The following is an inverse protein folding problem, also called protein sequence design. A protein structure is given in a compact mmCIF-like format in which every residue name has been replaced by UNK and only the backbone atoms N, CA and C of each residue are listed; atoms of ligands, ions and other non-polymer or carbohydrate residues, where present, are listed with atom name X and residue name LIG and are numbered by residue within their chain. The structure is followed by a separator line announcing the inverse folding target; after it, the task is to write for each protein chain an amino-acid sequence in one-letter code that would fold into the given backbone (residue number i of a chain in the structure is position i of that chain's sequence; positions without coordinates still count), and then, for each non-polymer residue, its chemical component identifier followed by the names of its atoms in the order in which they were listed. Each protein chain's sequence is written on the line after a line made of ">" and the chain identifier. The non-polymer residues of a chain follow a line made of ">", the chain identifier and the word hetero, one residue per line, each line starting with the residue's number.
data_IF_346150953780
#
_entry.id   IF_346150953780
#
_cell.length_a   1.000
_cell.length_b   1.000
_cell.length_c   1.000
_cell.angle_alpha   90.00
_cell.angle_beta   90.00
_cell.angle_gamma   90.00
#
_symmetry.space_group_name_H-M   'P 1'
#
loop_
_entity.id
_entity.type
_entity.pdbx_description
1 polymer ?
#
# COMPACT_ATOMS: atom_id res chain seq x y z
N UNK A 1 21.69 4.49 -14.90
CA UNK A 1 20.36 3.71 -14.35
C UNK A 1 21.06 2.90 -12.71
N UNK A 2 20.07 3.20 -11.53
CA UNK A 2 20.95 2.93 -10.21
C UNK A 2 21.04 1.56 -10.69
N UNK A 3 21.14 0.73 -10.26
CA UNK A 3 20.84 -0.71 -10.05
C UNK A 3 19.50 -1.45 -9.24
N UNK A 4 18.62 -0.40 -8.76
CA UNK A 4 17.41 -0.01 -8.14
C UNK A 4 16.41 -0.33 -9.18
N UNK A 5 16.60 -0.27 -10.31
CA UNK A 5 16.32 -1.01 -11.81
C UNK A 5 15.91 -2.42 -11.79
N UNK A 6 16.91 -2.62 -11.38
CA UNK A 6 17.44 -4.09 -11.73
C UNK A 6 17.04 -4.93 -10.19
N UNK A 7 16.49 -4.55 -9.23
CA UNK A 7 15.77 -5.70 -8.56
C UNK A 7 14.92 -6.77 -9.23
N UNK A 8 15.18 -7.83 -9.37
CA UNK A 8 14.38 -8.80 -10.52
C UNK A 8 13.10 -8.74 -9.77
N UNK A 9 12.38 -8.08 -11.21
CA UNK A 9 11.20 -8.24 -10.89
C UNK A 9 10.92 -9.70 -10.38
N UNK A 10 9.93 -9.99 -8.62
CA UNK A 10 9.53 -10.86 -8.42
C UNK A 10 8.86 -11.97 -9.55
N UNK A 11 9.38 -12.49 -9.81
CA UNK A 11 8.28 -13.49 -11.11
C UNK A 11 7.79 -14.58 -10.54
N UNK A 12 6.46 -15.02 -10.76
CA UNK A 12 5.78 -15.97 -10.07
C UNK A 12 6.49 -17.10 -10.09
N UNK A 13 6.92 -17.78 -8.52
CA UNK A 13 7.76 -19.11 -9.05
C UNK A 13 6.84 -20.54 -9.01
N UNK A 14 5.50 -20.28 -9.23
CA UNK A 14 4.57 -20.87 -10.13
C UNK A 14 3.80 -20.60 -11.14
N UNK A 15 3.74 -21.09 -11.93
CA UNK A 15 2.84 -20.69 -13.50
C UNK A 15 1.37 -20.35 -13.22
N UNK A 16 1.39 -19.07 -13.60
CA UNK A 16 0.12 -18.61 -13.64
C UNK A 16 -1.25 -19.41 -13.57
N UNK A 17 -1.37 -20.34 -14.37
CA UNK A 17 -2.19 -21.67 -14.65
C UNK A 17 -2.36 -22.53 -13.26
N UNK A 18 -1.49 -22.27 -12.50
CA UNK A 18 -1.73 -23.12 -11.60
C UNK A 18 -2.88 -22.15 -10.01
N UNK A 19 -2.69 -21.00 -10.73
CA UNK A 19 -3.56 -20.08 -9.45
C UNK A 19 -4.85 -19.75 -10.66
N UNK A 20 -5.24 -20.32 -11.42
CA UNK A 20 -6.57 -20.28 -12.62
C UNK A 20 -7.87 -20.74 -11.21
N UNK A 21 -8.94 -20.86 -11.09
CA UNK A 21 -9.61 -21.45 -10.86
C UNK A 21 -10.05 -21.93 -9.08
N UNK A 22 -8.98 -20.95 -8.44
CA UNK A 22 -8.77 -21.08 -7.31
C UNK A 22 -8.81 -19.85 -6.80
N UNK A 23 -8.31 -19.59 -5.01
CA UNK A 23 -8.53 -18.59 -4.08
C UNK A 23 -10.34 -18.04 -4.12
N UNK A 24 -11.34 -18.87 -4.38
CA UNK A 24 -12.71 -18.78 -4.66
C UNK A 24 -13.68 -19.06 -3.28
N UNK A 25 -12.54 -19.31 -2.38
CA UNK A 25 -13.09 -19.65 -1.08
C UNK A 25 -13.64 -18.48 -0.31
N UNK A 26 -14.46 -18.65 0.43
CA UNK A 26 -15.71 -17.80 1.27
C UNK A 26 -14.79 -17.66 2.43
N UNK A 27 -14.85 -16.33 3.15
CA UNK A 27 -14.36 -16.66 4.89
C UNK A 27 -15.70 -16.50 5.65
N UNK A 28 -16.10 -16.92 6.91
CA UNK A 28 -17.23 -16.55 7.56
C UNK A 28 -17.08 -15.36 8.46
N UNK A 29 -18.01 -14.36 8.63
CA UNK A 29 -17.72 -13.90 10.04
C UNK A 29 -17.93 -14.00 11.27
N UNK A 30 -17.07 -13.94 12.03
CA UNK A 30 -16.97 -14.28 13.11
C UNK A 30 -17.26 -13.55 14.26
N UNK A 31 -18.12 -12.21 13.97
CA UNK A 31 -19.27 -11.58 14.78
C UNK A 31 -18.32 -10.20 14.86
N UNK A 32 -18.85 -9.17 13.80
CA UNK A 32 -17.80 -7.84 13.43
C UNK A 32 -16.52 -8.04 13.07
N UNK A 33 -16.23 -9.63 12.28
CA UNK A 33 -14.83 -9.54 11.32
C UNK A 33 -15.02 -9.60 9.96
N UNK A 34 -15.69 -8.52 9.72
CA UNK A 34 -16.51 -8.14 8.09
C UNK A 34 -14.95 -7.43 7.76
N UNK A 35 -14.53 -6.47 8.13
CA UNK A 35 -13.40 -5.57 7.77
C UNK A 35 -11.82 -6.43 7.97
N UNK A 36 -11.76 -7.33 8.09
CA UNK A 36 -10.78 -8.44 8.69
C UNK A 36 -11.20 -9.15 7.43
N UNK A 37 -12.02 -9.81 7.26
CA UNK A 37 -12.00 -10.27 6.37
C UNK A 37 -12.10 -9.98 5.40
N UNK A 38 -12.42 -8.70 4.46
CA UNK A 38 -11.96 -7.75 3.39
C UNK A 38 -10.97 -7.52 3.35
N UNK A 39 -10.43 -7.49 4.08
CA UNK A 39 -8.70 -7.01 3.98
C UNK A 39 -7.96 -8.72 3.55
N UNK A 40 -8.47 -9.49 4.20
CA UNK A 40 -7.82 -11.03 4.33
C UNK A 40 -8.25 -11.65 2.70
N UNK A 41 -9.39 -10.45 2.37
CA UNK A 41 -9.84 -11.35 0.74
C UNK A 41 -8.88 -10.46 -0.16
N UNK A 42 -8.66 -9.06 0.06
CA UNK A 42 -8.17 -8.03 -0.81
C UNK A 42 -6.69 -8.83 -1.31
N UNK A 43 -5.94 -8.79 -0.09
CA UNK A 43 -4.40 -9.01 0.14
C UNK A 43 -4.25 -10.88 -0.54
N UNK A 44 -5.25 -11.32 0.05
CA UNK A 44 -5.35 -12.42 -1.30
C UNK A 44 -5.24 -12.76 -2.11
N UNK A 45 -5.65 -11.57 -3.01
CA UNK A 45 -5.87 -11.51 -4.56
C UNK A 45 -4.63 -10.67 -4.94
N UNK A 46 -3.82 -10.24 -4.49
CA UNK A 46 -2.72 -9.95 -4.19
C UNK A 46 -1.79 -10.66 -5.12
N UNK A 47 -1.80 -11.25 -6.38
CA UNK A 47 -1.23 -12.34 -6.67
C UNK A 47 0.55 -12.39 -6.35
N UNK A 48 1.35 -11.47 -6.40
CA UNK A 48 2.69 -11.47 -6.77
C UNK A 48 2.99 -11.78 -4.95
N UNK A 49 2.17 -10.89 -3.86
CA UNK A 49 2.62 -11.55 -2.74
C UNK A 49 1.40 -12.87 -2.06
N UNK A 50 0.68 -13.04 -2.87
CA UNK A 50 0.44 -14.47 -2.25
C UNK A 50 1.08 -15.92 -3.03
N UNK A 51 1.63 -15.77 -3.86
CA UNK A 51 2.42 -16.66 -5.01
C UNK A 51 3.72 -16.50 -3.71
N UNK A 52 4.28 -15.51 -3.25
CA UNK A 52 5.39 -15.65 -2.30
C UNK A 52 5.09 -15.99 -1.02
N UNK A 53 3.88 -15.95 -0.42
CA UNK A 53 3.97 -16.60 0.74
C UNK A 53 3.26 -18.22 0.50
N UNK A 54 2.76 -18.63 -0.15
CA UNK A 54 1.53 -20.00 -0.68
C UNK A 54 3.29 -20.25 -0.78
N UNK A 55 4.36 -20.32 -1.96
CA UNK A 55 6.01 -21.06 -2.01
C UNK A 55 6.75 -20.80 -1.38
N UNK A 56 6.26 -20.69 0.12
CA UNK A 56 8.00 -20.19 0.71
C UNK A 56 9.18 -19.01 0.81
N UNK A 57 8.37 -18.16 -0.42
CA UNK A 57 9.83 -17.56 -0.89
C UNK A 57 10.50 -16.52 0.86
N UNK A 58 9.59 -16.07 1.47
CA UNK A 58 10.29 -15.59 3.09
C UNK A 58 11.14 -17.03 3.20
N UNK A 59 11.24 -17.60 3.06
CA UNK A 59 11.98 -18.58 3.82
C UNK A 59 13.62 -18.81 3.00
N UNK A 60 13.48 -18.47 1.70
CA UNK A 60 14.87 -18.32 1.01
C UNK A 60 15.41 -17.19 0.87
N UNK A 61 14.46 -16.26 1.33
CA UNK A 61 15.47 -14.79 1.09
C UNK A 61 15.74 -13.89 2.65
N UNK A 62 15.52 -14.91 3.63
CA UNK A 62 15.65 -14.87 5.00
C UNK A 62 17.31 -16.03 5.16
N UNK A 63 18.35 -14.73 5.60
CA UNK A 63 19.50 -15.39 6.01
C UNK A 63 19.82 -15.28 7.17
N UNK A 64 18.72 -14.69 7.88
CA UNK A 64 18.63 -14.81 9.45
C UNK A 64 17.39 -16.02 9.85
N UNK A 65 17.47 -16.41 10.41
CA UNK A 65 16.47 -17.59 11.04
C UNK A 65 15.30 -16.33 11.62
N UNK A 66 14.58 -16.22 10.81
CA UNK A 66 13.32 -15.40 10.79
C UNK A 66 12.87 -15.60 12.44
N UNK A 67 13.00 -14.35 12.94
CA UNK A 67 13.17 -13.73 14.98
C UNK A 67 11.89 -14.18 15.11
N UNK A 68 11.75 -15.93 14.95
CA UNK A 68 10.78 -16.80 16.02
C UNK A 68 10.43 -16.16 17.31
N UNK A 69 10.99 -15.16 17.77
CA UNK A 69 11.15 -14.09 19.65
C UNK A 69 10.26 -13.51 18.89
N UNK A 70 9.81 -12.69 18.44
CA UNK A 70 8.54 -11.39 18.47
C UNK A 70 6.90 -12.35 18.15
N UNK A 71 6.02 -11.47 19.01
CA UNK A 71 5.04 -12.17 19.54
C UNK A 71 4.58 -12.07 18.15
N UNK A 72 4.49 -11.17 17.33
CA UNK A 72 3.87 -10.69 15.99
C UNK A 72 4.45 -12.07 15.04
N UNK A 73 5.27 -12.47 15.05
CA UNK A 73 5.45 -13.47 14.30
C UNK A 73 4.27 -14.72 13.83
N UNK A 74 3.90 -14.83 15.26
CA UNK A 74 2.40 -15.53 15.09
C UNK A 74 1.64 -15.57 14.12
N UNK A 75 1.39 -13.87 14.38
CA UNK A 75 0.23 -13.71 13.34
C UNK A 75 0.65 -13.54 11.73
N UNK A 76 2.02 -13.07 11.42
CA UNK A 76 2.54 -13.56 10.10
C UNK A 76 2.11 -15.35 9.71
N UNK A 77 2.86 -16.18 10.52
CA UNK A 77 2.23 -17.51 9.93
C UNK A 77 0.74 -18.11 10.04
N UNK A 78 0.32 -17.47 10.86
CA UNK A 78 -1.07 -17.18 11.18
C UNK A 78 -2.18 -17.17 9.57
N UNK A 79 -1.67 -16.14 9.47
CA UNK A 79 -2.06 -15.25 7.83
C UNK A 79 -1.60 -16.20 7.02
N UNK A 80 -0.55 -16.56 6.83
CA UNK A 80 0.17 -17.31 5.75
C UNK A 80 -0.80 -19.26 5.85
N UNK A 81 -1.24 -19.36 7.14
CA UNK A 81 -2.11 -20.65 7.02
C UNK A 81 -3.50 -20.57 6.95
N UNK A 82 -4.00 -19.66 6.56
CA UNK A 82 -5.22 -18.92 6.14
C UNK A 82 -5.44 -18.69 4.54
N UNK A 83 -3.90 -17.93 4.46
CA UNK A 83 -4.17 -18.19 2.71
C UNK A 83 -3.89 -19.33 2.31
N UNK A 84 -3.04 -20.17 3.15
CA UNK A 84 -3.47 -21.82 2.26
C UNK A 84 -4.31 -22.05 2.13
N UNK A 85 -5.63 -22.19 3.32
CA UNK A 85 -7.08 -22.53 3.23
C UNK A 85 -7.25 -21.55 2.32
N UNK A 86 -7.10 -20.49 1.80
CA UNK A 86 -7.89 -19.61 0.99
C UNK A 86 -7.95 -20.29 -0.50
N UNK A 87 -6.61 -20.68 -1.11
CA UNK A 87 -6.24 -21.00 -1.94
C UNK A 87 -6.06 -22.63 -2.62
N UNK A 88 -5.81 -23.80 -1.06
CA UNK A 88 -6.48 -24.98 -1.13
C UNK A 88 -7.77 -25.40 -2.19
N UNK A 89 -8.62 -25.20 -1.72
CA UNK A 89 -10.55 -25.63 -1.54
C UNK A 89 -11.13 -24.60 -1.46
N UNK A 90 -12.19 -24.33 -3.00
CA UNK A 90 -13.19 -23.50 -2.90
C UNK A 90 -14.10 -23.73 -2.42
N UNK A 91 -13.80 -23.64 -0.63
CA UNK A 91 -14.72 -23.61 0.53
C UNK A 91 -15.02 -22.82 1.25
N UNK A 92 -15.86 -22.55 2.01
CA UNK A 92 -15.87 -21.46 2.80
C UNK A 92 -15.13 -21.84 4.28
N UNK A 93 -14.36 -21.29 4.85
CA UNK A 93 -13.12 -21.28 6.06
C UNK A 93 -13.61 -20.35 7.07
N UNK A 94 -13.04 -21.32 8.29
CA UNK A 94 -13.36 -20.44 9.37
C UNK A 94 -12.22 -19.93 9.88
N UNK A 95 -11.25 -18.79 10.11
CA UNK A 95 -10.08 -17.99 10.40
C UNK A 95 -10.19 -18.28 12.08
N UNK A 96 -10.63 -19.43 12.85
CA UNK A 96 -10.34 -19.04 14.35
C UNK A 96 -8.98 -18.79 15.12
N UNK A 97 -8.43 -19.67 14.58
CA UNK A 97 -6.70 -19.66 14.81
C UNK A 97 -5.96 -17.85 14.84
N UNK A 98 -6.47 -17.53 13.76
CA UNK A 98 -6.05 -16.38 13.15
C UNK A 98 -6.95 -14.92 14.20
N UNK A 99 -8.23 -14.85 14.01
CA UNK A 99 -8.93 -13.82 14.68
C UNK A 99 -9.21 -14.32 16.35
N UNK A 100 -8.12 -15.31 16.65
CA UNK A 100 -7.86 -15.35 18.63
C UNK A 100 -6.70 -14.78 18.68
N UNK A 101 -5.75 -15.08 17.53
CA UNK A 101 -4.57 -14.37 17.61
C UNK A 101 -4.39 -12.56 18.07
N UNK A 102 -5.45 -12.23 17.06
CA UNK A 102 -5.67 -10.64 16.46
C UNK A 102 -6.50 -10.08 17.87
N UNK A 103 -7.36 -10.77 18.53
CA UNK A 103 -8.35 -10.30 19.66
C UNK A 103 -7.16 -10.49 20.85
N UNK A 104 -6.18 -11.50 21.04
CA UNK A 104 -4.81 -11.34 22.09
C UNK A 104 -4.50 -9.96 22.11
N UNK A 105 -4.21 -9.56 20.74
CA UNK A 105 -3.37 -8.23 20.95
C UNK A 105 -3.69 -6.84 20.58
N UNK A 106 -5.40 -7.38 20.76
CA UNK A 106 -6.12 -6.29 20.54
C UNK A 106 -6.62 -5.53 19.30
N UNK A 107 -5.98 -6.65 17.68
CA UNK A 107 -6.07 -5.60 17.07
C UNK A 107 -7.86 -6.24 16.35
N UNK A 108 -8.27 -7.04 16.94
CA UNK A 108 -9.90 -7.33 16.69
C UNK A 108 -10.85 -7.24 18.59
N UNK A 109 -11.91 -6.28 18.51
CA UNK A 109 -12.57 -6.50 19.63
C UNK A 109 -14.01 -6.65 18.86
N UNK A 110 -14.97 -6.43 20.26
CA UNK A 110 -16.33 -7.30 19.88
C UNK A 110 -16.95 -5.44 19.06
N UNK A 111 -16.12 -4.84 18.90
CA UNK A 111 -16.61 -3.75 18.05
C UNK A 111 -16.64 -3.60 16.32
N UNK A 112 -17.00 -2.91 15.86
CA UNK A 112 -16.59 -2.83 14.18
C UNK A 112 -15.53 -1.67 14.21
N UNK A 113 -14.39 -1.84 13.32
CA UNK A 113 -13.42 -1.08 12.76
C UNK A 113 -13.18 -1.34 11.90
N UNK A 114 -12.29 0.28 11.87
CA UNK A 114 -11.92 0.76 10.38
C UNK A 114 -11.03 -0.41 9.64
N UNK A 115 -11.66 -0.48 8.28
CA UNK A 115 -10.84 -1.84 7.30
C UNK A 115 -9.38 -1.29 6.83
N UNK A 116 -9.45 0.27 6.89
CA UNK A 116 -7.80 0.62 6.24
C UNK A 116 -6.97 0.32 7.93
N UNK A 117 -7.04 1.15 8.93
CA UNK A 117 -6.28 1.01 9.65
C UNK A 117 -5.84 -0.29 10.28
N UNK A 118 -7.08 -1.52 10.18
CA UNK A 118 -6.35 -2.83 9.80
C UNK A 118 -5.76 -3.15 8.55
N UNK A 119 -6.11 -2.37 7.77
CA UNK A 119 -5.15 -3.13 6.81
C UNK A 119 -3.35 -2.62 6.96
N UNK A 120 -3.36 -1.23 6.95
CA UNK A 120 -2.00 -0.67 7.29
C UNK A 120 -1.64 -1.59 8.78
N UNK A 121 -2.05 -1.80 9.11
CA UNK A 121 -1.56 -2.80 10.82
C UNK A 121 -0.70 -4.06 9.89
N UNK A 122 -1.92 -4.78 9.12
CA UNK A 122 -1.44 -6.22 8.36
C UNK A 122 -0.09 -6.24 7.50
N UNK A 123 -0.10 -4.65 6.50
CA UNK A 123 1.07 -4.40 6.10
C UNK A 123 2.30 -4.41 6.60
N UNK A 124 1.94 -3.65 7.82
CA UNK A 124 3.16 -3.34 8.51
C UNK A 124 3.77 -4.22 9.89
N UNK A 125 2.89 -5.21 9.97
CA UNK A 125 2.93 -6.38 10.89
C UNK A 125 4.09 -7.78 9.58
N UNK A 126 3.26 -7.62 8.50
CA UNK A 126 4.10 -8.74 7.25
C UNK A 126 5.58 -8.20 7.38
N UNK A 127 5.48 -6.52 6.55
CA UNK A 127 6.72 -6.09 6.27
C UNK A 127 7.85 -6.22 7.61
N UNK A 128 7.29 -6.09 9.00
CA UNK A 128 8.43 -6.26 10.04
C UNK A 128 8.48 -7.96 10.01
N UNK A 129 8.10 -8.53 9.95
CA UNK A 129 8.31 -9.94 9.77
C UNK A 129 9.08 -10.82 8.48
N UNK A 130 8.68 -10.20 7.21
CA UNK A 130 9.51 -10.48 6.02
C UNK A 130 10.69 -9.52 5.56
N UNK A 131 11.02 -8.49 6.46
CA UNK A 131 12.11 -7.88 6.14
C UNK A 131 13.32 -8.15 5.86
N UNK A 132 14.52 -7.88 5.42
CA UNK A 132 15.79 -8.18 5.36
C UNK A 132 16.96 -6.70 5.12
N UNK A 133 18.23 -7.03 5.38
CA UNK A 133 18.72 -5.59 4.90
C UNK A 133 19.24 -6.04 3.86
N UNK A 134 19.24 -4.62 3.19
CA UNK A 134 19.64 -4.38 1.38
C UNK A 134 21.08 -3.93 1.74
N UNK A 135 21.55 -3.89 0.46
CA UNK A 135 22.93 -3.00 0.01
C UNK A 135 22.78 -2.61 -1.17
N UNK A 136 22.78 -0.97 -1.20
CA UNK A 136 23.02 -0.34 -2.51
C UNK A 136 24.28 -0.06 -3.27
N UNK A 137 24.83 -0.63 -4.80
CA UNK A 137 25.87 0.30 -5.41
C UNK A 137 25.19 1.22 -5.84
N UNK A 138 25.82 2.78 -5.85
CA UNK A 138 25.35 3.69 -6.57
C UNK A 138 26.21 3.53 -7.63
N UNK A 139 24.79 4.12 -9.32
CA UNK A 139 25.83 4.45 -10.64
C UNK A 139 26.03 6.11 -10.46
N UNK A 140 27.47 6.05 -11.22
CA UNK A 140 28.16 7.26 -11.05
C UNK A 140 27.31 8.12 -11.90
N UNK A 141 26.44 7.72 -12.41
CA UNK A 141 25.56 8.58 -13.93
C UNK A 141 24.40 9.05 -13.15
N UNK A 142 24.26 9.37 -11.74
CA UNK A 142 22.92 9.75 -11.22
C UNK A 142 23.40 11.65 -11.52
N UNK A 143 21.90 12.49 -11.71
CA UNK A 143 22.24 13.77 -10.94
C UNK A 143 22.31 13.75 -9.22
N UNK A 144 22.51 14.98 -8.71
CA UNK A 144 23.26 15.29 -7.59
C UNK A 144 21.28 15.08 -6.61
N UNK A 145 20.35 15.27 -7.33
CA UNK A 145 19.01 15.13 -7.01
C UNK A 145 18.52 13.93 -6.64
N UNK A 146 19.18 12.61 -7.97
CA UNK A 146 19.23 11.20 -7.98
C UNK A 146 19.72 10.96 -6.72
N UNK A 147 21.36 11.15 -7.05
CA UNK A 147 21.84 10.78 -5.25
C UNK A 147 21.29 10.58 -4.42
N UNK A 148 20.29 11.59 -3.98
CA UNK A 148 19.84 12.52 -2.47
C UNK A 148 18.96 11.27 -2.44
N UNK A 149 18.04 11.35 -3.36
CA UNK A 149 16.76 10.77 -3.05
C UNK A 149 16.87 9.16 -2.97
N UNK A 150 18.00 8.49 -3.54
CA UNK A 150 18.77 7.54 -4.01
C UNK A 150 19.21 7.05 -2.33
N UNK A 151 20.29 7.96 -1.77
CA UNK A 151 20.39 7.56 -0.65
C UNK A 151 19.45 7.61 0.67
N UNK A 152 18.71 8.84 0.95
CA UNK A 152 17.66 8.78 1.45
C UNK A 152 16.75 7.64 1.47
N UNK A 153 16.79 7.06 0.29
CA UNK A 153 15.62 6.00 0.18
C UNK A 153 15.99 4.23 1.13
N UNK A 154 17.87 4.66 0.61
CA UNK A 154 18.32 3.69 1.43
C UNK A 154 18.20 3.59 2.98
N UNK A 155 18.71 4.42 3.63
CA UNK A 155 18.83 4.91 4.60
C UNK A 155 17.27 4.71 5.65
N UNK A 156 16.19 4.84 4.82
CA UNK A 156 15.01 4.60 5.39
C UNK A 156 14.90 2.90 5.09
N UNK A 157 15.73 2.29 4.28
CA UNK A 157 15.00 0.53 4.26
C UNK A 157 15.94 -0.49 4.01
N UNK A 158 17.31 0.69 4.42
CA UNK A 158 18.48 -0.61 4.76
C UNK A 158 17.99 -1.73 5.30
N UNK A 159 17.76 -2.07 6.63
CA UNK A 159 17.32 -2.74 7.57
C UNK A 159 16.10 -3.31 7.73
N UNK A 160 15.32 -3.01 6.75
CA UNK A 160 13.93 -3.23 7.08
C UNK A 160 12.87 -3.92 5.16
N UNK A 161 13.42 -3.41 4.33
CA UNK A 161 13.16 -3.81 3.09
C UNK A 161 12.32 -5.33 3.07
N UNK A 162 11.44 -5.27 2.52
CA UNK A 162 10.39 -6.37 2.19
C UNK A 162 9.76 -6.86 0.83
N UNK A 163 9.04 -7.85 0.30
CA UNK A 163 8.13 -7.66 -0.51
C UNK A 163 6.92 -7.09 -0.22
N UNK A 164 6.62 -6.82 0.85
CA UNK A 164 5.93 -5.75 0.94
C UNK A 164 5.76 -4.18 0.12
N UNK A 165 7.02 -3.87 0.84
CA UNK A 165 7.91 -2.64 0.54
C UNK A 165 7.80 -2.63 -1.19
N UNK A 166 8.42 -3.95 -1.73
CA UNK A 166 8.26 -4.12 -3.07
C UNK A 166 7.07 -4.24 -3.63
N UNK A 167 5.73 -4.40 -3.20
CA UNK A 167 4.61 -4.52 -3.86
C UNK A 167 3.90 -2.56 -3.47
N UNK A 168 3.52 -2.63 -2.28
CA UNK A 168 2.85 -1.62 -1.49
C UNK A 168 3.86 -0.30 -1.83
N UNK A 169 4.84 -0.05 -1.47
CA UNK A 169 5.38 0.86 -0.61
C UNK A 169 6.12 2.51 -2.24
N UNK A 170 4.86 3.08 -1.71
CA UNK A 170 5.03 4.70 -2.59
C UNK A 170 6.20 5.42 -2.15
N UNK A 171 6.91 6.29 -2.98
CA UNK A 171 7.71 6.90 -2.93
C UNK A 171 7.22 8.46 -3.15
N UNK A 172 6.78 9.14 -2.63
CA UNK A 172 6.97 10.83 -2.62
C UNK A 172 8.11 11.73 -2.65
N UNK A 173 8.22 12.95 -3.27
CA UNK A 173 8.78 14.15 -3.64
C UNK A 173 7.98 15.51 -3.39
N UNK A 174 8.39 15.86 -1.52
CA UNK A 174 7.48 16.96 -1.75
C UNK A 174 8.66 18.22 -1.96
N UNK A 175 8.38 18.93 -2.93
CA UNK A 175 8.94 20.07 -3.08
C UNK A 175 8.14 21.37 -2.64
N UNK A 176 8.88 22.13 -1.47
CA UNK A 176 8.67 23.22 -0.98
C UNK A 176 9.81 24.58 -1.60
N UNK A 177 8.99 25.33 -2.27
CA UNK A 177 9.66 26.77 -2.92
C UNK A 177 9.11 27.87 -2.26
N UNK A 178 10.01 28.52 -2.34
CA UNK A 178 9.74 29.93 -1.82
C UNK A 178 9.40 30.76 -2.49
N UNK A 179 8.15 31.56 -2.18
CA UNK A 179 7.73 32.36 -3.60
C UNK A 179 8.93 33.62 -3.37
N UNK A 180 9.44 34.13 -2.42
CA UNK A 180 10.06 35.21 -2.81
C UNK A 180 11.62 35.25 -3.45
N UNK A 181 12.33 34.03 -2.72
CA UNK A 181 13.53 33.77 -3.47
C UNK A 181 13.78 32.18 -4.35
N UNK A 182 12.56 32.19 -4.85
CA UNK A 182 12.64 30.74 -5.40
C UNK A 182 13.43 29.45 -4.67
N UNK A 183 13.99 29.38 -3.59
CA UNK A 183 14.83 28.49 -3.08
C UNK A 183 13.54 27.07 -3.09
N UNK A 184 14.25 25.84 -3.25
CA UNK A 184 13.52 24.73 -3.30
C UNK A 184 14.13 24.10 -2.55
N UNK A 185 13.39 23.34 -1.18
CA UNK A 185 13.76 22.30 -0.20
C UNK A 185 13.04 21.01 -0.93
N UNK A 186 13.53 20.23 -0.72
CA UNK A 186 13.00 18.99 -1.09
C UNK A 186 12.74 17.92 0.17
N UNK A 187 12.10 17.33 0.39
CA UNK A 187 11.80 16.24 1.33
C UNK A 187 11.16 14.96 0.64
N UNK A 188 11.29 13.62 1.34
CA UNK A 188 11.06 12.42 0.87
C UNK A 188 10.15 11.63 1.87
N UNK A 189 9.45 11.17 1.57
CA UNK A 189 8.13 10.16 2.21
C UNK A 189 7.62 9.28 1.60
N UNK A 190 7.35 8.02 2.49
CA UNK A 190 6.94 6.72 2.33
C UNK A 190 5.49 6.57 2.65
N UNK A 191 4.66 6.17 1.93
CA UNK A 191 3.59 5.23 2.44
C UNK A 191 2.96 4.03 1.67
N UNK A 192 2.14 3.52 2.12
CA UNK A 192 1.60 2.21 1.55
C UNK A 192 0.30 2.86 0.94
N UNK A 193 -0.25 4.07 0.86
CA UNK A 193 -1.69 4.12 0.26
C UNK A 193 -1.20 5.70 -0.10
N UNK A 194 -2.30 6.47 -1.02
CA UNK A 194 -2.97 7.53 -1.20
C UNK A 194 -4.17 7.98 -0.85
N UNK A 195 -4.05 8.20 0.42
CA UNK A 195 -5.68 8.86 0.86
C UNK A 195 -5.93 10.14 0.51
N UNK A 196 -7.20 10.27 -0.24
CA UNK A 196 -7.77 11.01 -0.77
C UNK A 196 -8.96 11.43 0.14
N UNK A 197 -9.49 13.07 0.21
CA UNK A 197 -10.42 13.52 0.44
C UNK A 197 -11.88 13.55 -0.77
N UNK A 198 -12.80 13.21 -0.19
CA UNK A 198 -13.66 13.10 -1.34
C UNK A 198 -14.80 14.59 -1.73
N UNK A 199 -14.49 14.99 -0.15
CA UNK A 199 -15.17 16.40 -0.50
C UNK A 199 -15.38 17.29 -1.75
N UNK A 200 -14.38 17.35 -2.56
CA UNK A 200 -14.35 18.27 -3.73
C UNK A 200 -14.57 17.69 -4.82
N UNK A 201 -15.04 16.65 -5.42
CA UNK A 201 -15.56 15.83 -6.74
C UNK A 201 -15.85 14.46 -6.45
N UNK A 202 -16.81 14.13 -7.09
CA UNK A 202 -17.15 12.24 -7.50
C UNK A 202 -16.37 11.66 -8.58
N UNK A 203 -15.34 12.01 -8.83
CA UNK A 203 -14.31 11.61 -10.32
C UNK A 203 -13.17 10.88 -9.41
N UNK A 204 -12.63 9.99 -8.95
CA UNK A 204 -11.20 9.65 -8.80
C UNK A 204 -10.27 10.26 -9.49
N UNK A 205 -10.25 10.60 -10.72
CA UNK A 205 -8.99 11.29 -11.07
C UNK A 205 -9.04 12.45 -10.70
N UNK A 206 -10.33 13.39 -10.33
CA UNK A 206 -9.89 15.07 -9.91
C UNK A 206 -9.69 15.02 -8.49
N UNK A 207 -10.15 13.40 -7.53
CA UNK A 207 -9.51 13.64 -6.49
C UNK A 207 -8.17 13.31 -6.43
N UNK A 208 -7.38 12.66 -7.34
CA UNK A 208 -5.56 12.59 -7.50
C UNK A 208 -5.61 13.97 -8.13
N UNK A 209 -5.85 14.72 -9.11
CA UNK A 209 -5.64 16.00 -9.24
C UNK A 209 -5.59 16.84 -8.31
N UNK A 210 -6.79 16.98 -7.50
CA UNK A 210 -6.16 17.76 -6.12
C UNK A 210 -5.36 17.44 -5.17
N UNK A 211 -5.22 15.98 -5.08
CA UNK A 211 -4.57 15.69 -3.94
C UNK A 211 -2.89 15.88 -4.90
N UNK A 212 -2.80 16.05 -5.71
CA UNK A 212 -0.91 16.36 -6.29
C UNK A 212 -1.47 18.01 -6.56
N UNK A 213 -2.01 18.53 -6.43
CA UNK A 213 -1.86 20.32 -7.01
C UNK A 213 -0.85 20.85 -6.09
N UNK A 214 -0.88 22.15 -6.63
CA UNK A 214 -0.35 22.85 -5.96
C UNK A 214 -0.82 23.42 -4.93
N UNK A 215 0.03 23.56 -3.20
CA UNK A 215 -1.21 24.11 -1.97
C UNK A 215 0.24 25.45 -1.54
N UNK A 216 -0.63 26.62 -1.38
CA UNK A 216 0.17 27.46 -1.34
C UNK A 216 -0.06 27.42 0.52
N UNK A 217 1.11 27.55 1.61
CA UNK A 217 1.47 27.44 2.87
C UNK A 217 1.81 28.56 3.35
N UNK A 218 1.28 29.59 3.92
CA UNK A 218 1.23 31.15 4.13
C UNK A 218 2.18 31.18 5.73
N UNK A 219 2.32 30.19 6.35
CA UNK A 219 2.97 30.27 7.44
C UNK A 219 4.24 29.35 7.66
N UNK A 220 4.47 29.05 6.41
CA UNK A 220 5.93 28.20 6.28
C UNK A 220 6.33 29.22 6.00
N UNK A 221 8.01 29.50 6.98
CA UNK A 221 8.70 29.91 6.41
C UNK A 221 10.43 29.75 5.68
N UNK A 222 11.10 30.55 4.86
CA UNK A 222 11.91 30.31 4.10
C UNK A 222 13.19 29.51 4.62
N UNK A 223 14.64 28.96 4.59
CA UNK A 223 15.42 28.83 5.69
C UNK A 223 16.79 29.84 5.14
N UNK A 224 15.95 30.22 3.65
CA UNK A 224 17.19 30.97 2.89
C UNK A 224 16.99 32.46 3.50
N UNK A 225 15.90 33.27 3.03
CA UNK A 225 15.44 34.67 3.02
C UNK A 225 14.69 34.51 4.68
N UNK A 226 13.86 33.39 4.86
CA UNK A 226 13.35 34.31 6.24
C UNK A 226 11.88 34.49 5.92
N UNK A 227 11.34 34.84 4.78
CA UNK A 227 10.02 35.05 3.86
C UNK A 227 9.20 34.00 4.73
N UNK A 228 8.20 34.39 5.20
CA UNK A 228 6.41 33.76 4.93
C UNK A 228 6.06 33.08 4.11
N UNK A 229 5.84 32.36 3.43
CA UNK A 229 5.07 32.20 2.14
C UNK A 229 5.96 30.91 1.40
N UNK A 230 5.31 29.63 0.95
CA UNK A 230 5.88 29.03 0.37
C UNK A 230 4.93 28.11 -0.36
N UNK A 231 4.98 27.35 -1.91
CA UNK A 231 4.11 26.61 -2.63
C UNK A 231 5.17 24.82 -2.09
N UNK A 232 4.10 24.35 -1.48
CA UNK A 232 4.33 23.31 -1.63
C UNK A 232 3.73 21.80 -2.99
N UNK A 233 4.29 21.24 -3.20
CA UNK A 233 4.29 20.16 -4.71
C UNK A 233 4.31 19.35 -4.00
N UNK A 234 3.40 17.98 -4.53
CA UNK A 234 3.74 16.88 -4.13
C UNK A 234 4.21 15.98 -5.68
N UNK A 235 5.43 15.17 -5.38
CA UNK A 235 5.19 14.21 -6.77
C UNK A 235 5.25 13.04 -6.36
N UNK A 236 4.77 11.93 -7.70
CA UNK A 236 5.60 10.91 -6.92
C UNK A 236 6.78 10.32 -7.79
N UNK A 237 7.72 10.04 -7.00
CA UNK A 237 9.22 9.19 -7.24
C UNK A 237 9.32 8.34 -8.04
N UNK A 238 8.35 7.38 -6.97
CA UNK A 238 8.33 6.06 -7.24
C UNK A 238 7.13 5.31 -6.96
N UNK A 239 6.66 4.49 -7.69
CA UNK A 239 5.10 3.94 -7.69
C UNK A 239 5.36 2.32 -7.43
N UNK A 240 4.87 1.29 -6.59
CA UNK A 240 5.07 0.00 -6.32
C UNK A 240 4.32 -0.89 -7.45
N UNK A 241 4.01 -2.08 -7.22
CA UNK A 241 3.61 -3.41 -8.08
C UNK A 241 1.57 -2.85 -8.01
N UNK A 242 1.25 -2.47 -6.75
CA UNK A 242 -0.03 -2.30 -6.55
C UNK A 242 -0.40 -0.84 -5.57
N UNK A 243 -1.31 -0.26 -5.99
CA UNK A 243 -1.65 1.16 -5.60
C UNK A 243 -2.63 0.49 -4.79
N UNK A 244 -2.65 1.27 -3.13
CA UNK A 244 -3.49 1.41 -2.18
C UNK A 244 -4.18 3.02 -2.77
N UNK A 245 -5.28 3.16 -3.15
CA UNK A 245 -6.04 4.65 -2.83
C UNK A 245 -7.42 4.15 -1.06
N UNK A 246 -6.97 4.95 -0.74
CA UNK A 246 -7.85 5.00 0.29
C UNK A 246 -8.89 6.37 -0.11
N UNK A 247 -10.58 6.31 0.00
CA UNK A 247 -11.02 7.34 0.45
C UNK A 247 -11.66 7.77 1.72
N UNK A 248 -11.28 8.71 1.97
CA UNK A 248 -11.37 9.48 3.38
C UNK A 248 -13.20 9.54 3.50
N UNK A 249 -13.75 8.07 3.94
CA UNK A 249 -15.23 8.53 3.68
C UNK A 249 -16.03 9.28 5.11
N UNK A 250 -14.90 8.93 5.89
CA UNK A 250 -15.46 9.75 7.82
C UNK A 250 -14.92 10.80 7.76
N UNK A 251 -15.74 11.99 8.18
CA UNK A 251 -15.36 13.60 8.66
C UNK A 251 -14.64 13.24 9.89
N UNK A 252 -13.94 14.82 10.11
CA UNK A 252 -13.04 14.45 11.77
C UNK A 252 -14.45 14.57 13.03
N UNK A 253 -15.43 14.40 12.83
CA UNK A 253 -16.76 13.28 13.90
C UNK A 253 -17.05 12.62 13.82
N UNK A 254 -16.44 11.49 12.74
CA UNK A 254 -16.87 10.03 12.84
C UNK A 254 -17.97 9.56 12.07
N UNK A 255 -18.51 11.00 11.60
CA UNK A 255 -19.62 10.75 10.59
C UNK A 255 -19.35 10.54 9.02
N UNK A 256 -20.18 9.51 9.01
CA UNK A 256 -19.76 8.62 7.31
C UNK A 256 -19.98 9.91 6.10
N UNK A 257 -19.17 9.71 5.58
CA UNK A 257 -19.88 10.84 3.98
C UNK A 257 -20.17 9.98 2.73
N UNK A 258 -21.53 10.21 2.74
CA UNK A 258 -22.36 8.97 1.79
C UNK A 258 -22.31 9.70 0.35
N UNK A 259 -21.30 9.68 -0.10
CA UNK A 259 -20.59 10.39 -1.81
C UNK A 259 -20.20 9.12 -2.45
N UNK A 260 -20.88 8.80 -3.85
CA UNK A 260 -20.90 7.89 -4.65
C UNK A 260 -19.28 8.27 -5.27
N UNK A 261 -18.30 7.65 -5.36
CA UNK A 261 -17.04 8.37 -6.16
C UNK A 261 -17.25 7.56 -7.23
N UNK A 262 -17.25 7.70 -8.81
CA UNK A 262 -16.81 7.14 -9.84
C UNK A 262 -15.60 6.81 -9.80
N UNK A 263 -15.47 5.93 -10.49
CA UNK A 263 -13.78 5.29 -11.33
C UNK A 263 -14.30 4.88 -12.42
N UNK A 264 -13.34 5.18 -13.56
CA UNK A 264 -12.89 4.83 -14.77
C UNK A 264 -12.82 2.86 -14.70
N UNK A 265 -13.52 2.58 -15.70
CA UNK A 265 -13.16 0.78 -15.78
C UNK A 265 -11.55 0.59 -16.62
N UNK A 266 -11.39 1.78 -17.49
CA UNK A 266 -10.03 2.61 -18.50
C UNK A 266 -9.00 2.50 -16.78
N UNK A 267 -7.71 2.07 -17.29
CA UNK A 267 -6.17 2.10 -16.53
C UNK A 267 -5.82 3.51 -16.49
N UNK A 268 -5.77 3.78 -15.29
CA UNK A 268 -5.15 4.65 -14.50
C UNK A 268 -3.60 5.49 -15.01
N UNK A 269 -3.29 6.44 -15.56
CA UNK A 269 -2.02 6.58 -15.47
C UNK A 269 -2.01 7.29 -15.19
N UNK A 270 -0.75 7.33 -13.87
CA UNK A 270 -0.24 8.14 -13.04
C UNK A 270 1.03 8.95 -13.55
N UNK A 271 1.57 9.17 -14.78
CA UNK A 271 2.72 10.04 -15.52
C UNK A 271 2.56 10.86 -14.69
N UNK A 272 1.43 11.80 -15.20
CA UNK A 272 1.19 13.60 -15.01
C UNK A 272 1.89 13.70 -13.35
N UNK A 273 1.58 12.83 -12.38
CA UNK A 273 2.26 13.22 -11.51
C UNK A 273 3.30 12.87 -10.83
N UNK A 274 4.68 12.24 -11.39
CA UNK A 274 6.01 12.52 -11.43
C UNK A 274 6.67 14.00 -11.44
N UNK A 275 7.71 13.45 -10.64
CA UNK A 275 8.43 14.68 -10.41
C UNK A 275 8.96 14.93 -12.38
N UNK A 276 9.21 15.94 -12.60
CA UNK A 276 9.88 16.55 -14.09
C UNK A 276 11.83 15.87 -13.88
N UNK A 277 12.24 15.67 -12.44
CA UNK A 277 13.48 15.63 -12.41
C UNK A 277 13.79 14.27 -12.68
N UNK A 278 12.87 13.41 -13.12
CA UNK A 278 12.88 11.93 -12.88
C UNK A 278 12.27 11.77 -13.94
N UNK A 279 13.51 10.82 -15.17
CA UNK A 279 13.21 10.31 -16.34
C UNK A 279 11.93 9.38 -16.21
N UNK A 280 11.01 9.27 -16.54
CA UNK A 280 9.91 8.52 -16.71
C UNK A 280 10.40 7.88 -17.91
N UNK A 281 10.26 6.28 -17.56
CA UNK A 281 11.23 5.56 -18.36
C UNK A 281 9.65 4.32 -18.68
N UNK A 282 8.94 4.62 -18.50
CA UNK A 282 7.85 3.51 -18.38
C UNK A 282 6.20 4.38 -18.46
N UNK A 283 5.39 3.08 -18.76
CA UNK A 283 4.08 3.69 -18.83
C UNK A 283 3.29 3.21 -17.62
N UNK A 284 3.30 4.28 -16.42
CA UNK A 284 2.45 4.10 -14.93
C UNK A 284 1.02 4.01 -15.24
N UNK A 285 0.47 2.73 -15.50
CA UNK A 285 -0.96 2.19 -16.24
C UNK A 285 -1.04 1.25 -15.32
N UNK A 286 -2.01 1.69 -14.37
CA UNK A 286 -2.63 0.69 -13.26
C UNK A 286 -4.06 0.45 -13.70
N UNK A 287 -4.64 -0.72 -13.17
CA UNK A 287 -5.97 -1.42 -13.45
C UNK A 287 -6.49 -1.61 -11.91
N UNK A 288 -7.75 -1.53 -11.67
CA UNK A 288 -8.26 -1.77 -10.94
C UNK A 288 -8.49 -3.84 -10.66
N UNK A 289 -8.27 -4.11 -9.23
CA UNK A 289 -8.38 -5.22 -9.17
C UNK A 289 -9.38 -5.53 -8.19
N UNK A 290 -8.83 -5.30 -6.93
CA UNK A 290 -9.72 -4.57 -5.88
C UNK A 290 -10.62 -3.78 -5.29
N UNK A 291 -11.38 -3.64 -4.69
CA UNK A 291 -12.19 -2.81 -3.99
C UNK A 291 -12.99 -3.54 -2.88
N UNK A 292 -12.52 -2.85 -1.33
CA UNK A 292 -13.40 -2.72 -0.33
C UNK A 292 -14.40 -2.03 0.15
N UNK A 293 -15.79 -2.19 -0.05
CA UNK A 293 -16.81 -1.50 -0.14
C UNK A 293 -17.74 -1.54 1.42
N UNK A 294 -17.75 -0.22 2.48
CA UNK A 294 -18.75 -0.48 3.60
C UNK A 294 -20.07 0.17 3.10
N UNK A 295 -20.95 -0.82 3.35
CA UNK A 295 -22.22 -0.10 3.66
C UNK A 295 -22.27 0.41 5.00
N UNK A 296 -23.64 0.86 5.32
CA UNK A 296 -24.31 1.22 6.68
C UNK A 296 -23.60 2.57 7.29
N UNK A 297 -23.55 2.84 8.52
CA UNK A 297 -23.06 3.85 8.92
C UNK A 297 -21.70 3.50 10.12
N UNK A 298 -21.00 4.36 10.86
CA UNK A 298 -19.94 3.97 11.61
C UNK A 298 -20.40 3.11 12.86
N UNK A 299 -20.92 2.99 13.29
CA UNK A 299 -21.60 1.97 14.09
C UNK A 299 -22.24 1.03 14.10
N UNK A 300 -23.25 0.37 13.22
CA UNK A 300 -23.55 -0.15 12.46
C UNK A 300 -23.49 -0.42 10.49
N UNK A 301 -22.39 -1.14 10.19
CA UNK A 301 -22.00 -1.45 9.02
C UNK A 301 -21.49 -2.54 8.61
N UNK A 302 -21.26 -3.37 7.40
CA UNK A 302 -20.71 -3.94 6.91
C UNK A 302 -19.53 -3.98 5.67
N UNK A 303 -18.78 -4.60 6.38
CA UNK A 303 -17.68 -4.71 5.02
C UNK A 303 -17.48 -5.84 4.07
N UNK A 304 -17.71 -5.27 2.74
CA UNK A 304 -17.30 -6.84 2.11
C UNK A 304 -15.90 -6.35 0.74
N UNK A 305 -15.96 -7.14 0.34
CA UNK A 305 -14.63 -7.21 -0.82
C UNK A 305 -15.26 -7.74 -2.21
N UNK A 306 -14.94 -7.03 -3.36
CA UNK A 306 -15.20 -7.26 -4.84
C UNK A 306 -13.47 -7.69 -5.60
N UNK A 307 -13.13 -8.72 -5.76
CA UNK A 307 -12.01 -8.53 -6.47
C UNK A 307 -12.23 -9.29 -7.78
N UNK A 308 -11.06 -9.29 -8.49
CA UNK A 308 -11.29 -9.83 -10.17
C UNK A 308 -10.35 -10.99 -9.48
N UNK A 309 -10.87 -11.88 -9.85
CA UNK A 309 -9.96 -13.16 -10.39
C UNK A 309 -8.99 -13.47 -10.64
N UNK A 310 -8.22 -14.15 -11.42
CA UNK A 310 -6.95 -14.44 -12.69
C UNK A 310 -7.42 -14.23 -14.12
N UNK A 311 -8.67 -14.79 -13.83
CA UNK A 311 -9.53 -15.14 -15.26
C UNK A 311 -10.44 -13.77 -15.78
N UNK A 312 -10.52 -12.59 -14.80
CA UNK A 312 -11.34 -11.16 -15.00
C UNK A 312 -12.56 -11.30 -14.76
N UNK A 313 -12.95 -12.39 -13.97
CA UNK A 313 -13.91 -12.76 -13.48
C UNK A 313 -14.25 -11.89 -12.45
N UNK A 314 -14.98 -11.29 -11.96
CA UNK A 314 -15.54 -10.58 -10.61
C UNK A 314 -16.68 -11.83 -10.15
#
# INVERSE_FOLDING_TARGET
>A
MSKFDKHKEYKLTLPRKYYEKKGLSGIQNLGNTCYVNSIIQCLSNTLKLTDYLLTNGYKKDDPREINKTKNNFNITLSYIFVLKKLWEHNNVIQPLSFINKLKNIKQVTNEQQDAHEFLLFMLNNLNENLSYPININFSDKLTNIQKDITLKFYNMNKKDYSIIKENFNIMFLINIKCKQCNNEDFMYEQSYDISLSINKSHLLDELLDEYFKEEYIEDKKCDKCNFKGCIKKIYLWNLPKYIIIHLQKFDNNGRKINKHIYYSNSKINYLKYFSPNREARHNYFYDLYSVICHQGNANNGHYYNISKNLNNKI
#
